data_IF_014821080445
#
_entry.id   IF_014821080445
#
_cell.length_a   1.000
_cell.length_b   1.000
_cell.length_c   1.000
_cell.angle_alpha   90.00
_cell.angle_beta   90.00
_cell.angle_gamma   90.00
#
_symmetry.space_group_name_H-M   'P 1'
#
loop_
_entity.id
_entity.type
_entity.pdbx_description
1 polymer ?
#
# COMPACT_ATOMS: atom_id res chain seq x y z
N UNK A 1 -73.86 41.84 -27.40
CA UNK A 1 -73.34 41.84 -26.42
C UNK A 1 -72.08 40.95 -26.24
N UNK A 2 -71.01 41.70 -26.15
CA UNK A 2 -69.96 40.98 -26.75
C UNK A 2 -68.64 41.10 -25.61
N UNK A 3 -68.90 39.81 -25.31
CA UNK A 3 -67.75 39.42 -23.86
C UNK A 3 -65.98 39.06 -24.29
N UNK A 4 -65.91 40.41 -24.36
CA UNK A 4 -63.99 40.13 -24.22
C UNK A 4 -63.53 39.35 -22.84
N UNK A 5 -63.12 38.35 -23.23
CA UNK A 5 -61.98 37.45 -21.96
C UNK A 5 -60.87 37.91 -22.53
N UNK A 6 -60.27 38.77 -21.40
CA UNK A 6 -59.10 39.16 -20.69
C UNK A 6 -57.82 38.01 -20.67
N UNK A 7 -57.01 37.39 -21.86
CA UNK A 7 -56.03 36.35 -21.49
C UNK A 7 -55.23 37.23 -20.50
N UNK A 8 -55.20 37.08 -19.56
CA UNK A 8 -54.01 37.16 -18.22
C UNK A 8 -52.87 36.06 -18.10
N UNK A 9 -52.01 36.16 -19.42
CA UNK A 9 -50.30 35.58 -19.51
C UNK A 9 -49.80 35.48 -18.13
N UNK A 10 -49.81 34.92 -17.00
CA UNK A 10 -48.91 35.06 -16.08
C UNK A 10 -47.12 34.26 -16.64
N UNK A 11 -46.46 35.02 -17.18
CA UNK A 11 -45.32 34.93 -17.03
C UNK A 11 -44.38 34.79 -15.61
N UNK A 12 -44.50 33.22 -15.53
CA UNK A 12 -43.84 32.59 -15.01
C UNK A 12 -42.43 32.70 -15.16
N UNK A 13 -41.55 33.70 -14.99
CA UNK A 13 -39.87 33.66 -14.99
C UNK A 13 -39.29 32.59 -14.00
N UNK A 14 -39.22 31.32 -14.72
CA UNK A 14 -38.29 30.39 -13.76
C UNK A 14 -37.00 31.36 -13.92
N UNK A 15 -36.59 31.85 -12.72
CA UNK A 15 -35.50 31.94 -12.42
C UNK A 15 -34.70 30.83 -11.91
N UNK A 16 -34.27 30.07 -12.54
CA UNK A 16 -33.28 29.14 -12.34
C UNK A 16 -31.57 29.52 -11.95
N UNK A 17 -32.21 29.71 -10.59
CA UNK A 17 -30.83 29.99 -9.61
C UNK A 17 -29.39 28.76 -10.39
N UNK A 18 -29.05 29.48 -10.92
CA UNK A 18 -27.56 28.46 -11.16
C UNK A 18 -26.95 28.50 -9.88
N UNK A 19 -27.23 27.11 -9.43
CA UNK A 19 -26.19 26.93 -8.22
C UNK A 19 -25.08 27.38 -8.15
N UNK A 20 -24.49 27.87 -7.92
CA UNK A 20 -23.02 28.68 -8.04
C UNK A 20 -22.15 27.11 -7.78
N UNK A 21 -22.07 26.20 -8.67
CA UNK A 21 -21.21 25.01 -8.32
C UNK A 21 -19.66 25.43 -7.95
N UNK A 22 -18.90 25.95 -7.47
CA UNK A 22 -17.78 26.50 -7.60
C UNK A 22 -17.21 27.91 -7.18
N UNK A 23 -16.16 27.65 -6.44
CA UNK A 23 -15.07 28.78 -6.21
C UNK A 23 -14.58 29.67 -7.51
N UNK A 24 -14.02 30.87 -7.60
CA UNK A 24 -13.65 31.60 -8.64
C UNK A 24 -12.85 30.59 -8.90
N UNK A 25 -11.64 30.29 -8.68
CA UNK A 25 -10.70 29.78 -8.59
C UNK A 25 -11.02 28.31 -9.70
N UNK A 26 -12.15 27.45 -9.07
CA UNK A 26 -12.68 26.19 -10.14
C UNK A 26 -13.24 26.76 -11.55
N UNK A 27 -14.18 27.46 -11.34
CA UNK A 27 -14.67 28.25 -12.87
C UNK A 27 -13.40 28.75 -13.42
N UNK A 28 -12.41 29.47 -13.05
CA UNK A 28 -11.10 29.41 -13.81
C UNK A 28 -10.55 28.25 -14.31
N UNK A 29 -10.58 27.16 -14.04
CA UNK A 29 -10.04 26.05 -14.23
C UNK A 29 -10.83 25.75 -15.23
N UNK A 30 -11.99 25.45 -15.27
CA UNK A 30 -12.95 24.79 -16.00
C UNK A 30 -13.17 25.57 -17.48
N UNK A 31 -12.66 27.15 -17.15
CA UNK A 31 -12.70 27.73 -18.59
C UNK A 31 -11.21 27.73 -19.17
N UNK A 32 -10.27 27.41 -18.63
CA UNK A 32 -9.16 27.02 -19.28
C UNK A 32 -9.45 25.87 -19.93
N UNK A 33 -9.45 25.14 -18.98
CA UNK A 33 -10.11 23.80 -19.80
C UNK A 33 -10.65 23.53 -20.70
N UNK A 34 -12.03 24.08 -20.91
CA UNK A 34 -12.90 24.60 -22.17
C UNK A 34 -11.99 24.97 -23.18
N UNK A 35 -11.14 26.00 -22.74
CA UNK A 35 -10.41 26.66 -23.83
C UNK A 35 -9.68 26.29 -24.75
N UNK A 36 -8.70 25.24 -23.69
CA UNK A 36 -7.53 24.44 -24.65
C UNK A 36 -8.49 22.90 -25.19
N UNK A 37 -9.44 22.75 -24.87
CA UNK A 37 -10.09 21.67 -25.63
C UNK A 37 -10.54 21.91 -26.61
N UNK A 38 -11.47 23.43 -26.97
CA UNK A 38 -12.08 23.83 -28.14
C UNK A 38 -11.24 24.35 -29.12
N UNK A 39 -10.21 25.18 -28.73
CA UNK A 39 -9.53 26.30 -29.03
C UNK A 39 -8.19 26.11 -29.36
N UNK A 40 -7.30 24.99 -29.10
CA UNK A 40 -6.34 24.66 -29.36
C UNK A 40 -6.35 24.10 -31.00
N UNK A 41 -4.94 24.39 -31.27
CA UNK A 41 -4.95 24.56 -32.46
C UNK A 41 -4.54 23.04 -33.24
N UNK A 42 -4.04 21.84 -32.44
CA UNK A 42 -4.38 20.39 -32.46
C UNK A 42 -4.87 20.06 -31.32
N UNK A 43 -5.34 18.94 -31.99
CA UNK A 43 -6.25 17.51 -31.00
C UNK A 43 -5.77 17.34 -29.61
N UNK A 44 -6.53 17.75 -28.96
CA UNK A 44 -6.06 17.60 -27.52
C UNK A 44 -6.38 16.39 -27.16
N UNK A 45 -5.79 15.36 -26.09
CA UNK A 45 -6.46 14.63 -24.98
C UNK A 45 -6.56 14.67 -23.80
N UNK A 46 -8.33 15.37 -23.52
CA UNK A 46 -8.84 16.30 -22.50
C UNK A 46 -8.53 15.15 -21.03
N UNK A 47 -8.68 13.62 -20.93
CA UNK A 47 -8.74 13.20 -19.92
C UNK A 47 -7.37 12.87 -19.68
N UNK A 48 -6.04 12.85 -20.65
CA UNK A 48 -4.97 13.16 -19.88
C UNK A 48 -4.36 14.48 -19.40
N UNK A 49 -4.93 15.33 -20.17
CA UNK A 49 -5.04 16.91 -19.64
C UNK A 49 -5.43 17.05 -18.32
N UNK A 50 -6.79 16.52 -18.01
CA UNK A 50 -6.97 16.24 -16.44
C UNK A 50 -5.81 15.88 -15.68
N UNK A 51 -5.72 14.60 -15.73
CA UNK A 51 -4.93 13.81 -15.19
C UNK A 51 -3.47 15.12 -14.96
N UNK A 52 -3.05 15.08 -15.65
CA UNK A 52 -1.61 16.02 -15.05
C UNK A 52 -1.82 17.49 -14.85
N UNK A 53 -3.02 17.81 -14.84
CA UNK A 53 -2.83 18.87 -13.67
C UNK A 53 -3.91 18.48 -12.17
N UNK A 54 -4.36 17.14 -11.92
CA UNK A 54 -4.30 17.16 -10.74
C UNK A 54 -2.81 15.95 -10.20
N UNK A 55 -2.61 16.06 -10.64
CA UNK A 55 -0.74 15.52 -10.33
C UNK A 55 -0.44 16.66 -9.83
N UNK A 56 -0.13 17.73 -11.11
CA UNK A 56 0.28 19.13 -10.48
C UNK A 56 -0.11 20.26 -9.46
N UNK A 57 -1.82 19.59 -9.32
CA UNK A 57 -2.00 20.25 -7.88
C UNK A 57 -1.79 19.66 -6.79
N UNK A 58 -1.93 18.48 -6.69
CA UNK A 58 -1.18 17.27 -5.64
C UNK A 58 -0.08 18.04 -5.36
N UNK A 59 1.10 17.79 -6.25
CA UNK A 59 2.38 18.07 -6.17
C UNK A 59 2.82 19.57 -5.08
N UNK A 60 1.76 20.02 -5.23
CA UNK A 60 1.92 21.43 -4.29
C UNK A 60 1.62 21.30 -2.74
N UNK A 61 0.83 20.27 -2.42
CA UNK A 61 -0.03 20.13 -1.30
C UNK A 61 1.42 19.35 0.15
N UNK A 62 1.76 18.25 -0.72
CA UNK A 62 3.25 17.36 0.11
C UNK A 62 3.33 15.83 -0.55
N UNK A 63 4.50 15.81 -0.03
CA UNK A 63 5.17 14.65 -1.24
C UNK A 63 4.47 12.99 -1.16
N UNK A 64 3.10 13.04 -0.62
CA UNK A 64 2.42 11.78 -0.42
C UNK A 64 0.78 12.32 -0.88
N UNK A 65 0.55 12.65 -1.33
CA UNK A 65 -0.56 13.45 -1.76
C UNK A 65 -0.66 12.91 -3.35
N UNK A 66 -0.97 11.74 -4.01
CA UNK A 66 -0.76 11.49 -5.02
C UNK A 66 -2.27 11.24 -6.07
N UNK A 67 -1.77 10.60 -7.22
CA UNK A 67 -3.05 10.75 -8.21
C UNK A 67 -2.62 8.92 -8.98
N UNK A 68 -3.31 8.58 -9.03
CA UNK A 68 -3.08 6.74 -9.62
C UNK A 68 -4.14 6.28 -10.61
N UNK A 69 -3.88 6.13 -11.16
CA UNK A 69 -4.77 5.50 -12.42
C UNK A 69 -5.51 4.07 -11.93
N UNK A 70 -6.44 3.36 -12.72
CA UNK A 70 -7.19 2.45 -12.77
C UNK A 70 -6.31 1.51 -12.24
N UNK A 71 -5.63 1.03 -13.15
CA UNK A 71 -4.83 -0.16 -13.17
C UNK A 71 -3.12 0.27 -11.91
N UNK A 72 -2.96 0.75 -11.35
CA UNK A 72 -2.02 1.43 -10.66
C UNK A 72 -2.68 1.40 -9.28
N UNK A 73 -4.27 1.84 -8.92
CA UNK A 73 -4.91 1.34 -8.03
C UNK A 73 -4.90 -0.04 -8.03
N UNK A 74 -5.19 -0.63 -8.51
CA UNK A 74 -5.57 -2.30 -8.57
C UNK A 74 -4.01 -2.95 -8.18
N UNK A 75 -3.09 -2.72 -8.33
CA UNK A 75 -1.59 -2.97 -8.59
C UNK A 75 -1.36 -2.70 -6.76
N UNK A 76 -1.42 -1.53 -6.58
CA UNK A 76 -1.55 -1.39 -5.00
C UNK A 76 -1.85 -1.42 -4.13
N UNK A 77 -3.68 -1.82 -4.71
CA UNK A 77 -4.17 -2.54 -3.69
C UNK A 77 -4.05 -4.01 -3.00
N UNK A 78 -3.83 -4.90 -4.48
CA UNK A 78 -3.86 -6.37 -4.07
C UNK A 78 -2.59 -6.53 -2.91
N UNK A 79 -1.23 -6.30 -3.16
CA UNK A 79 -0.68 -6.89 -1.60
C UNK A 79 -0.98 -6.70 -0.55
N UNK A 80 -2.14 -5.02 -0.29
CA UNK A 80 -2.77 -4.81 0.85
C UNK A 80 -3.66 -5.38 1.42
N UNK A 81 -4.49 -6.27 0.40
CA UNK A 81 -5.61 -6.79 0.83
C UNK A 81 -5.49 -8.09 1.11
N UNK A 82 -4.10 -8.84 0.73
CA UNK A 82 -2.97 -10.16 1.00
C UNK A 82 -3.56 -11.28 0.00
N UNK A 83 -3.60 -10.79 -0.98
CA UNK A 83 -4.14 -11.71 -1.89
C UNK A 83 -4.32 -11.36 -3.26
N UNK A 84 -3.84 -12.03 -4.53
CA UNK A 84 -4.04 -11.40 -5.74
C UNK A 84 -4.85 -12.99 -6.55
N UNK A 85 -5.93 -12.67 -7.62
CA UNK A 85 -6.04 -13.01 -8.14
C UNK A 85 -5.32 -14.10 -9.90
N UNK A 86 -5.20 -15.42 -9.71
CA UNK A 86 -4.21 -15.91 -10.88
C UNK A 86 -3.97 -17.47 -10.74
N UNK A 87 -3.02 -17.74 -11.26
CA UNK A 87 -2.43 -19.19 -11.23
C UNK A 87 -1.60 -19.75 -10.09
N UNK A 88 -1.39 -19.10 -9.56
CA UNK A 88 -0.12 -19.11 -8.00
C UNK A 88 1.21 -19.98 -8.49
N UNK A 89 2.47 -19.33 -9.27
CA UNK A 89 3.51 -19.24 -9.41
C UNK A 89 4.61 -18.60 -9.17
N UNK A 90 5.22 -18.64 -8.42
CA UNK A 90 6.63 -18.00 -8.00
C UNK A 90 7.63 -18.09 -9.82
N UNK A 91 7.55 -16.93 -10.49
CA UNK A 91 8.67 -17.06 -11.67
C UNK A 91 9.52 -16.34 -12.04
N UNK A 92 10.59 -16.84 -12.91
CA UNK A 92 11.47 -15.82 -13.02
C UNK A 92 11.63 -16.18 -14.68
N UNK A 93 11.92 -14.84 -15.40
CA UNK A 93 12.27 -14.65 -16.32
C UNK A 93 14.25 -15.35 -16.90
N UNK A 94 14.36 -16.14 -17.84
CA UNK A 94 15.33 -16.89 -18.12
C UNK A 94 15.20 -16.92 -19.78
N UNK A 95 16.44 -16.39 -20.88
CA UNK A 95 16.31 -16.20 -22.15
C UNK A 95 14.59 -16.18 -22.90
N UNK A 96 14.26 -15.01 -22.42
CA UNK A 96 12.99 -14.85 -22.83
C UNK A 96 11.79 -15.93 -22.91
N UNK A 97 11.82 -16.90 -21.89
CA UNK A 97 10.83 -17.92 -21.33
C UNK A 97 10.81 -17.90 -20.13
N UNK A 98 9.47 -18.12 -19.62
CA UNK A 98 9.23 -17.98 -17.96
C UNK A 98 9.34 -19.63 -17.41
N UNK A 99 10.56 -19.14 -16.43
CA UNK A 99 11.23 -20.33 -15.86
C UNK A 99 10.31 -20.43 -14.47
N UNK A 100 9.07 -21.63 -13.66
CA UNK A 100 8.78 -21.42 -12.93
C UNK A 100 9.45 -22.06 -11.69
N UNK A 101 10.12 -20.96 -10.77
CA UNK A 101 10.87 -21.31 -9.90
C UNK A 101 10.11 -22.39 -8.53
N UNK A 102 8.63 -21.97 -8.34
CA UNK A 102 7.98 -22.76 -7.90
C UNK A 102 6.36 -22.38 -7.88
N UNK A 103 5.87 -23.53 -7.40
CA UNK A 103 4.07 -23.15 -7.33
C UNK A 103 3.99 -23.05 -6.01
N UNK A 104 2.63 -21.56 -5.92
CA UNK A 104 2.51 -21.71 -4.37
C UNK A 104 1.72 -22.94 -3.78
N UNK A 105 2.15 -23.44 -2.38
CA UNK A 105 1.67 -24.40 -2.20
C UNK A 105 0.08 -24.40 -1.30
N UNK A 106 -0.27 -25.70 -1.57
CA UNK A 106 -1.84 -25.31 -2.23
C UNK A 106 -3.02 -24.64 -3.13
N UNK A 107 -1.92 -24.18 -3.96
CA UNK A 107 -1.96 -22.94 -5.23
C UNK A 107 -2.88 -23.61 -6.22
N UNK A 108 -3.82 -23.12 -7.58
CA UNK A 108 -3.96 -23.80 -8.45
C UNK A 108 -3.62 -24.46 -9.29
N UNK A 109 -1.97 -23.73 -9.15
CA UNK A 109 -0.79 -24.81 -10.57
C UNK A 109 -0.11 -25.89 -9.81
N UNK A 110 -0.04 -25.87 -8.49
CA UNK A 110 0.44 -26.98 -8.04
C UNK A 110 -0.64 -27.94 -7.62
N UNK A 111 -1.92 -27.34 -7.17
CA UNK A 111 -3.31 -28.99 -7.90
C UNK A 111 -3.00 -29.44 -9.30
N UNK A 112 -2.86 -28.95 -10.25
CA UNK A 112 -3.05 -29.38 -11.14
C UNK A 112 -1.28 -29.94 -11.80
N UNK A 113 -0.71 -30.38 -10.76
CA UNK A 113 0.97 -31.12 -11.23
C UNK A 113 1.64 -29.59 -11.68
N UNK A 114 2.09 -28.89 -12.06
CA UNK A 114 2.91 -27.87 -12.39
C UNK A 114 3.67 -27.94 -11.05
N UNK A 115 5.25 -27.96 -11.71
CA UNK A 115 6.23 -28.48 -10.52
C UNK A 115 7.58 -27.18 -10.83
N UNK A 116 8.32 -27.05 -10.14
CA UNK A 116 9.62 -26.18 -10.05
C UNK A 116 10.54 -26.46 -11.34
N UNK A 117 11.02 -25.35 -12.10
CA UNK A 117 11.76 -26.37 -13.51
C UNK A 117 10.97 -26.14 -14.40
N UNK A 118 9.77 -25.98 -14.51
CA UNK A 118 8.66 -25.82 -15.52
C UNK A 118 9.03 -24.98 -16.31
N UNK A 119 8.82 -24.90 -17.68
CA UNK A 119 8.77 -23.53 -18.82
C UNK A 119 7.33 -23.48 -18.95
N UNK A 120 6.86 -22.32 -19.22
CA UNK A 120 5.52 -21.97 -19.71
C UNK A 120 5.83 -21.00 -20.44
N UNK A 121 5.36 -22.08 -21.67
CA UNK A 121 6.13 -21.26 -23.57
C UNK A 121 5.01 -20.82 -24.18
N UNK A 122 3.54 -21.67 -23.91
CA UNK A 122 2.46 -20.52 -24.44
C UNK A 122 1.07 -20.40 -23.49
N UNK A 123 0.36 -19.26 -23.19
CA UNK A 123 -0.73 -19.33 -22.62
C UNK A 123 -1.96 -19.42 -24.06
N UNK A 124 -2.97 -19.86 -23.50
CA UNK A 124 -4.36 -19.82 -24.00
C UNK A 124 -3.58 -20.28 -25.92
N UNK A 125 -3.01 -21.14 -26.39
CA UNK A 125 -2.52 -21.33 -27.53
C UNK A 125 -1.68 -19.49 -28.17
N UNK A 126 -1.62 -18.77 -26.99
CA UNK A 126 -0.46 -17.60 -27.72
C UNK A 126 0.80 -17.48 -27.04
N UNK A 127 1.79 -17.60 -28.01
CA UNK A 127 3.13 -17.83 -27.43
C UNK A 127 3.83 -17.03 -26.82
N UNK A 128 4.06 -17.26 -25.69
CA UNK A 128 5.16 -16.51 -24.59
C UNK A 128 6.66 -16.20 -24.40
N UNK A 129 6.80 -17.30 -24.92
CA UNK A 129 8.68 -17.97 -25.12
C UNK A 129 9.00 -17.46 -26.30
N UNK A 130 10.43 -16.75 -26.97
CA UNK A 130 10.83 -16.48 -27.61
C UNK A 130 9.75 -15.12 -28.95
N UNK A 131 9.60 -14.82 -28.16
CA UNK A 131 8.80 -12.96 -28.44
C UNK A 131 8.93 -11.88 -27.99
N UNK A 132 9.65 -11.83 -27.04
CA UNK A 132 10.25 -10.93 -26.32
C UNK A 132 9.24 -10.11 -25.72
N UNK A 133 8.64 -10.98 -24.75
CA UNK A 133 7.16 -10.42 -24.37
C UNK A 133 7.66 -9.89 -22.92
N UNK A 134 6.38 -8.44 -22.57
CA UNK A 134 6.97 -8.18 -21.38
C UNK A 134 6.74 -8.58 -20.09
N UNK A 135 7.19 -8.95 -19.13
CA UNK A 135 6.86 -9.49 -18.03
C UNK A 135 5.54 -9.28 -17.54
N UNK A 136 4.85 -8.19 -17.63
CA UNK A 136 3.96 -6.86 -17.20
C UNK A 136 3.05 -7.99 -17.98
N UNK A 137 2.72 -8.04 -19.28
CA UNK A 137 1.82 -8.87 -20.09
C UNK A 137 1.85 -10.26 -20.06
N UNK A 138 2.47 -10.55 -19.75
CA UNK A 138 2.75 -12.21 -19.24
C UNK A 138 1.99 -12.61 -17.95
N UNK A 139 2.62 -11.49 -16.80
CA UNK A 139 1.81 -11.47 -15.91
C UNK A 139 -0.13 -11.25 -15.98
N UNK A 140 0.08 -10.37 -17.03
CA UNK A 140 -1.84 -10.07 -17.36
C UNK A 140 -2.44 -11.30 -17.95
N UNK A 141 -1.54 -12.63 -18.56
CA UNK A 141 -2.36 -13.01 -19.00
C UNK A 141 -2.36 -14.20 -17.84
N UNK A 142 -1.91 -14.70 -17.26
CA UNK A 142 -1.41 -15.68 -16.37
C UNK A 142 -2.84 -15.03 -14.99
N UNK A 143 -2.67 -14.16 -14.61
CA UNK A 143 -3.51 -13.24 -13.73
C UNK A 143 -5.17 -13.22 -14.66
N UNK A 144 -6.15 -13.17 -13.55
CA UNK A 144 -8.04 -13.36 -14.17
C UNK A 144 -8.62 -13.47 -13.26
N UNK A 145 -9.92 -13.33 -13.28
CA UNK A 145 -11.15 -13.56 -12.77
C UNK A 145 -10.98 -14.97 -12.01
N UNK A 146 -11.25 -15.09 -10.54
CA UNK A 146 -11.13 -16.29 -9.60
C UNK A 146 -12.16 -17.24 -10.22
N UNK A 147 -11.86 -18.90 -10.42
CA UNK A 147 -12.68 -19.87 -11.30
C UNK A 147 -12.66 -19.40 -12.74
N UNK A 148 -12.00 -18.72 -13.42
CA UNK A 148 -11.88 -18.50 -14.77
C UNK A 148 -10.76 -19.20 -15.32
N UNK A 149 -10.99 -20.41 -16.18
CA UNK A 149 -9.93 -21.10 -16.71
C UNK A 149 -8.64 -20.32 -17.49
N UNK A 150 -7.36 -20.78 -17.33
CA UNK A 150 -5.91 -20.63 -18.43
C UNK A 150 -5.59 -22.12 -18.88
N UNK A 151 -5.36 -22.11 -20.12
CA UNK A 151 -4.36 -23.09 -20.63
C UNK A 151 -3.02 -22.75 -21.02
N UNK A 152 -2.23 -23.78 -20.31
CA UNK A 152 -0.77 -23.54 -20.17
C UNK A 152 0.07 -24.93 -21.02
N UNK A 153 0.74 -24.05 -22.01
CA UNK A 153 1.79 -25.01 -22.41
C UNK A 153 3.05 -25.07 -21.87
N UNK A 154 3.55 -26.24 -21.47
CA UNK A 154 5.09 -26.30 -20.69
C UNK A 154 5.48 -27.11 -21.51
N UNK A 155 6.74 -26.76 -21.39
CA UNK A 155 8.37 -27.73 -21.41
C UNK A 155 8.77 -27.98 -19.70
N UNK A 156 8.83 -29.57 -20.02
CA UNK A 156 9.55 -29.62 -18.71
C UNK A 156 10.89 -30.68 -18.76
N UNK A 157 11.87 -30.43 -18.06
CA UNK A 157 13.04 -31.53 -18.37
C UNK A 157 12.65 -32.88 -18.39
N UNK A 158 13.09 -33.50 -19.30
CA UNK A 158 13.06 -35.19 -19.20
C UNK A 158 12.22 -35.52 -20.15
N UNK A 159 11.01 -34.84 -20.26
CA UNK A 159 10.16 -34.95 -20.89
C UNK A 159 9.79 -34.47 -22.51
N UNK A 160 9.29 -35.51 -23.78
CA UNK A 160 9.80 -35.06 -24.90
C UNK A 160 9.07 -34.22 -25.41
N UNK A 161 7.54 -34.18 -25.52
CA UNK A 161 6.44 -33.48 -25.85
C UNK A 161 6.02 -32.63 -24.38
N UNK A 162 5.54 -31.01 -25.00
CA UNK A 162 5.04 -30.27 -24.22
C UNK A 162 3.87 -31.09 -23.78
N UNK A 163 3.55 -30.33 -22.26
CA UNK A 163 2.43 -30.63 -21.38
C UNK A 163 1.52 -29.64 -21.14
N UNK A 164 0.11 -29.93 -21.31
CA UNK A 164 -0.56 -28.73 -21.61
C UNK A 164 -1.53 -29.48 -20.06
N UNK A 165 -1.57 -28.28 -19.96
CA UNK A 165 -2.34 -28.02 -18.31
C UNK A 165 -2.90 -27.21 -18.34
N UNK A 166 -4.53 -27.04 -18.19
CA UNK A 166 -5.95 -26.22 -17.41
C UNK A 166 -5.63 -26.29 -16.34
N UNK A 167 -5.56 -24.59 -15.75
CA UNK A 167 -5.62 -24.05 -14.47
C UNK A 167 -6.79 -22.88 -14.31
N UNK A 168 -7.72 -23.34 -13.31
CA UNK A 168 -8.39 -22.55 -12.76
C UNK A 168 -8.00 -21.77 -11.57
N UNK A 169 -7.74 -20.52 -12.26
CA UNK A 169 -7.61 -19.23 -11.38
C UNK A 169 -8.16 -19.46 -9.90
N UNK A 170 -7.36 -19.15 -9.11
CA UNK A 170 -8.13 -18.80 -7.48
C UNK A 170 -7.14 -17.38 -6.97
N UNK A 171 -7.67 -17.31 -5.61
CA UNK A 171 -7.30 -16.13 -4.61
C UNK A 171 -6.04 -16.94 -4.54
N UNK A 172 -4.85 -16.27 -4.15
CA UNK A 172 -3.16 -16.74 -4.58
C UNK A 172 -3.20 -15.22 -2.80
N UNK A 173 -2.58 -16.52 -1.76
CA UNK A 173 -2.16 -15.20 -1.08
C UNK A 173 -0.77 -14.60 -0.95
N UNK A 174 -1.19 -13.26 -0.37
CA UNK A 174 0.46 -12.38 -0.39
C UNK A 174 0.73 -12.47 1.00
N UNK A 175 1.46 -13.01 1.78
CA UNK A 175 1.60 -13.16 3.25
C UNK A 175 2.24 -11.76 3.91
N UNK A 176 1.92 -11.36 4.81
CA UNK A 176 2.57 -10.26 5.67
C UNK A 176 3.83 -10.23 6.63
N UNK A 177 4.07 -11.88 6.68
CA UNK A 177 4.99 -12.60 7.36
C UNK A 177 6.21 -13.28 6.48
N UNK A 178 7.37 -12.78 6.08
CA UNK A 178 8.40 -13.61 5.78
C UNK A 178 9.26 -14.82 6.45
N UNK A 179 9.19 -14.67 7.96
CA UNK A 179 9.94 -15.08 8.89
C UNK A 179 8.86 -15.46 10.11
N UNK A 180 9.39 -16.42 10.92
CA UNK A 180 8.78 -16.72 11.96
C UNK A 180 9.36 -18.22 12.50
N UNK A 181 10.39 -18.07 13.29
CA UNK A 181 10.95 -19.12 14.01
C UNK A 181 11.84 -18.86 15.61
N UNK A 182 12.28 -19.79 16.10
CA UNK A 182 12.51 -19.96 17.76
C UNK A 182 14.54 -19.34 16.83
N UNK A 183 15.18 -18.17 17.22
CA UNK A 183 16.31 -17.87 17.24
C UNK A 183 17.63 -18.41 17.95
N UNK A 184 16.87 -18.53 18.84
CA UNK A 184 17.54 -19.39 20.26
C UNK A 184 16.43 -19.78 21.49
N UNK A 185 16.86 -20.57 22.58
CA UNK A 185 16.17 -20.86 23.10
C UNK A 185 15.35 -19.68 24.16
N UNK A 186 14.05 -19.83 23.71
CA UNK A 186 13.28 -18.71 24.54
C UNK A 186 12.61 -17.27 23.67
N UNK A 187 13.28 -17.19 22.47
CA UNK A 187 13.80 -16.14 22.21
C UNK A 187 12.75 -16.61 20.73
N UNK A 188 12.00 -15.88 20.41
CA UNK A 188 11.20 -15.89 18.91
C UNK A 188 11.39 -14.89 18.18
N UNK A 189 11.75 -15.14 16.78
CA UNK A 189 11.57 -14.01 15.79
C UNK A 189 10.46 -14.03 14.59
N UNK A 190 10.10 -12.51 14.53
CA UNK A 190 8.91 -12.51 13.35
C UNK A 190 9.31 -11.85 12.55
N UNK A 191 9.61 -11.64 11.31
CA UNK A 191 9.45 -10.48 10.21
C UNK A 191 8.34 -10.11 9.82
N UNK A 192 7.88 -9.25 9.52
CA UNK A 192 6.88 -8.72 8.85
C UNK A 192 7.17 -7.26 8.04
N UNK A 193 6.58 -8.10 6.43
CA UNK A 193 7.26 -7.12 5.24
C UNK A 193 6.31 -6.06 5.17
N UNK A 194 5.28 -5.95 5.21
CA UNK A 194 3.65 -4.67 5.20
C UNK A 194 2.48 -4.93 6.27
N UNK A 195 1.93 -4.00 6.47
CA UNK A 195 0.40 -4.04 6.85
C UNK A 195 -0.31 -4.14 6.44
N UNK A 196 -0.79 -5.29 5.74
CA UNK A 196 -2.47 -5.60 5.15
C UNK A 196 -3.54 -6.34 5.75
N UNK A 197 -4.40 -6.43 5.39
CA UNK A 197 -5.71 -6.89 5.76
C UNK A 197 -5.83 -7.96 6.87
N UNK A 198 -4.34 -9.20 6.33
CA UNK A 198 -4.52 -10.61 7.02
C UNK A 198 -3.24 -10.25 8.13
N UNK A 199 -2.32 -9.32 7.95
CA UNK A 199 -1.16 -9.05 8.92
C UNK A 199 -1.33 -9.44 10.69
N UNK A 200 -2.43 -8.70 11.00
CA UNK A 200 -2.51 -9.57 12.64
C UNK A 200 -3.45 -10.94 13.03
N UNK A 201 -3.83 -11.28 11.88
CA UNK A 201 -4.14 -12.83 12.07
C UNK A 201 -2.76 -13.63 11.69
N UNK A 202 -1.92 -13.35 10.67
CA UNK A 202 -0.87 -14.29 10.70
C UNK A 202 -0.18 -13.63 11.50
N UNK A 203 0.44 -12.90 12.10
CA UNK A 203 1.20 -12.26 13.58
C UNK A 203 0.84 -12.99 15.03
N UNK A 204 -0.53 -13.13 14.93
CA UNK A 204 -1.31 -14.23 16.31
C UNK A 204 -1.08 -15.62 16.28
N UNK A 205 -0.83 -15.93 14.66
CA UNK A 205 -0.96 -17.18 14.85
C UNK A 205 0.54 -18.14 14.65
N UNK A 206 1.68 -16.77 13.91
CA UNK A 206 2.96 -17.19 14.00
C UNK A 206 3.57 -16.91 15.55
N UNK A 207 2.90 -16.13 16.74
CA UNK A 207 3.38 -15.77 18.12
C UNK A 207 3.04 -17.31 18.46
N UNK A 208 1.53 -17.47 18.72
CA UNK A 208 1.35 -18.70 19.55
C UNK A 208 2.27 -20.35 18.90
N UNK A 209 2.43 -20.18 17.61
CA UNK A 209 3.19 -21.74 17.54
C UNK A 209 4.62 -21.32 18.00
N UNK A 210 4.95 -20.21 18.05
CA UNK A 210 6.02 -19.74 18.72
C UNK A 210 6.37 -19.85 20.49
N UNK A 211 5.20 -19.53 20.77
CA UNK A 211 4.83 -19.87 22.03
C UNK A 211 4.60 -21.01 22.78
N UNK A 212 3.88 -21.81 21.65
CA UNK A 212 3.93 -23.24 22.46
C UNK A 212 5.52 -24.11 21.79
N UNK A 213 6.46 -23.64 21.11
CA UNK A 213 7.79 -23.78 21.19
C UNK A 213 8.32 -23.15 22.35
N UNK A 214 8.02 -22.36 23.02
CA UNK A 214 8.71 -22.17 24.71
C UNK A 214 9.57 -20.57 24.09
N UNK A 215 8.83 -20.09 23.32
CA UNK A 215 8.95 -18.78 23.27
C UNK A 215 8.47 -17.74 24.57
N UNK A 216 9.23 -17.26 24.98
CA UNK A 216 9.48 -15.88 26.48
C UNK A 216 9.48 -14.04 25.58
N UNK A 217 10.29 -14.21 25.06
CA UNK A 217 10.93 -13.00 24.59
C UNK A 217 10.98 -12.62 23.49
N UNK A 218 10.75 -11.80 22.27
CA UNK A 218 10.86 -11.29 20.99
C UNK A 218 11.30 -10.30 20.40
N UNK A 219 11.81 -10.56 18.93
CA UNK A 219 12.23 -9.84 18.40
C UNK A 219 11.41 -9.71 16.79
N UNK A 220 10.93 -8.28 16.90
CA UNK A 220 9.91 -8.09 16.16
C UNK A 220 10.69 -7.20 15.07
N UNK A 221 10.98 -8.02 13.57
CA UNK A 221 11.56 -7.12 12.17
C UNK A 221 10.75 -6.60 11.75
N UNK A 222 11.11 -4.80 11.82
CA UNK A 222 10.16 -4.31 10.68
C UNK A 222 11.47 -3.73 9.30
N UNK A 223 12.20 -4.18 9.40
CA UNK A 223 13.42 -3.53 8.58
C UNK A 223 12.49 -4.01 7.20
N UNK A 224 12.58 -2.50 6.49
CA UNK A 224 12.19 -2.92 5.18
C UNK A 224 10.55 -2.35 4.67
N UNK A 225 9.75 -2.47 5.87
CA UNK A 225 8.65 -2.33 5.77
C UNK A 225 8.30 -1.06 5.68
N UNK A 226 7.33 -0.57 4.36
CA UNK A 226 7.03 0.85 4.22
C UNK A 226 5.48 1.08 5.14
N UNK A 227 4.72 -0.09 5.64
CA UNK A 227 3.55 0.39 6.29
C UNK A 227 2.82 -0.27 5.81
N UNK A 228 1.61 0.05 5.57
CA UNK A 228 0.11 -0.38 4.94
C UNK A 228 -0.89 0.37 6.34
N UNK A 229 -1.63 -0.69 6.07
CA UNK A 229 -3.11 -0.23 6.82
C UNK A 229 -3.04 -0.08 8.51
N UNK A 230 -3.78 1.71 8.49
CA UNK A 230 -3.29 1.88 10.01
C UNK A 230 -4.21 0.77 11.26
N UNK A 231 -5.27 0.36 10.92
CA UNK A 231 -6.16 -0.68 11.59
C UNK A 231 -4.89 -2.04 11.78
N UNK A 232 -4.59 -2.43 10.94
CA UNK A 232 -3.43 -3.55 11.12
C UNK A 232 -2.36 -3.14 12.27
N UNK A 233 -1.74 -1.57 12.03
CA UNK A 233 -1.15 -1.39 12.76
C UNK A 233 -1.12 -1.65 14.36
N UNK A 234 -2.48 -0.63 14.61
CA UNK A 234 -3.60 -0.69 16.10
C UNK A 234 -3.38 -1.79 16.36
N UNK A 235 -3.85 -2.77 15.60
CA UNK A 235 -4.19 -4.42 16.09
C UNK A 235 -2.98 -4.72 16.38
N UNK A 236 -1.88 -4.84 15.85
CA UNK A 236 -0.65 -5.51 16.29
C UNK A 236 -0.05 -4.99 16.88
N UNK A 237 -0.01 -3.55 17.75
CA UNK A 237 0.59 -2.75 18.70
C UNK A 237 -0.25 -2.97 19.70
N UNK A 238 -1.96 -3.31 19.69
CA UNK A 238 -2.76 -3.77 20.91
C UNK A 238 -2.46 -5.15 21.39
N UNK A 239 -1.21 -6.18 20.60
CA UNK A 239 -0.77 -7.41 20.98
C UNK A 239 0.37 -7.32 22.19
N UNK A 240 0.80 -5.62 22.21
CA UNK A 240 2.13 -5.45 23.09
C UNK A 240 1.42 -5.01 23.85
N UNK A 241 0.45 -3.95 24.46
CA UNK A 241 0.28 -3.09 24.93
C UNK A 241 -0.86 -3.02 26.49
N UNK A 242 -1.06 -2.47 27.05
CA UNK A 242 -1.95 -2.78 28.20
C UNK A 242 -3.40 -2.05 27.95
N UNK A 243 -4.54 -2.37 28.67
CA UNK A 243 -5.88 -1.59 28.21
C UNK A 243 -5.48 0.46 28.55
N UNK A 244 -6.36 0.37 27.68
CA UNK A 244 -6.18 1.90 27.80
C UNK A 244 -4.96 2.75 27.56
N UNK A 245 -4.02 2.30 27.10
CA UNK A 245 -2.85 2.50 26.68
C UNK A 245 -3.32 3.36 25.09
N UNK A 246 -2.66 4.84 24.86
CA UNK A 246 -3.06 5.48 23.75
C UNK A 246 -2.10 4.57 22.43
N UNK A 247 -2.39 4.14 21.60
CA UNK A 247 -1.23 3.60 20.52
C UNK A 247 -0.77 5.12 19.35
N UNK A 248 -1.76 5.99 18.95
CA UNK A 248 -1.47 7.00 18.10
C UNK A 248 -2.54 7.62 18.35
N UNK A 249 -2.67 8.43 17.97
CA UNK A 249 -3.83 9.84 17.15
C UNK A 249 -3.52 10.46 16.21
N UNK A 250 -4.46 10.89 15.68
CA UNK A 250 -4.47 11.32 14.26
C UNK A 250 -5.15 13.11 13.87
N UNK A 251 -4.56 14.43 13.68
CA UNK A 251 -4.94 15.31 13.80
C UNK A 251 -4.94 15.94 12.43
N UNK A 252 -5.88 16.75 12.11
CA UNK A 252 -5.70 17.45 11.10
C UNK A 252 -6.97 18.83 11.08
N UNK A 253 -6.48 19.88 9.93
CA UNK A 253 -7.40 20.97 9.88
C UNK A 253 -8.70 20.58 9.47
N UNK A 254 -9.51 19.80 8.83
CA UNK A 254 -10.85 19.40 8.80
C UNK A 254 -11.20 18.11 9.47
N UNK A 255 -10.26 17.38 9.67
CA UNK A 255 -10.35 15.78 10.63
C UNK A 255 -10.00 16.32 12.27
N UNK A 256 -11.44 16.02 13.18
CA UNK A 256 -10.58 16.19 14.35
C UNK A 256 -9.66 15.48 14.93
N UNK A 257 -8.99 15.54 16.31
CA UNK A 257 -8.37 14.54 16.79
C UNK A 257 -9.18 13.28 16.91
N UNK A 258 -8.64 11.84 16.24
CA UNK A 258 -8.87 10.65 16.48
C UNK A 258 -8.12 10.13 17.53
N UNK A 259 -8.28 9.44 18.23
CA UNK A 259 -7.47 8.44 19.51
C UNK A 259 -7.63 7.17 19.32
N UNK A 260 -6.94 6.57 19.64
CA UNK A 260 -6.31 4.74 19.02
C UNK A 260 -5.96 3.81 20.48
N UNK A 261 -6.32 3.23 21.13
CA UNK A 261 -6.22 3.00 22.41
C UNK A 261 -6.24 1.51 22.36
N UNK A 262 -5.07 0.82 22.80
CA UNK A 262 -5.33 -0.55 23.39
C UNK A 262 -6.18 -1.38 24.05
N UNK A 263 -6.66 -2.30 23.27
CA UNK A 263 -8.15 -3.02 24.23
C UNK A 263 -7.61 -4.15 25.54
N UNK A 264 -6.37 -4.46 25.52
CA UNK A 264 -5.67 -4.84 26.64
C UNK A 264 -5.50 -6.40 26.36
N UNK A 265 -6.13 -6.87 25.67
CA UNK A 265 -6.46 -7.90 25.32
C UNK A 265 -5.31 -9.20 23.85
N UNK A 266 -4.04 -8.44 24.48
CA UNK A 266 -2.94 -8.66 23.96
C UNK A 266 -2.24 -10.16 24.27
N UNK A 267 -2.15 -11.02 23.21
CA UNK A 267 -1.58 -11.77 24.01
C UNK A 267 0.34 -12.16 24.25
N UNK A 268 0.70 -10.56 24.08
CA UNK A 268 2.09 -10.50 24.14
C UNK A 268 2.71 -9.23 24.95
N UNK A 269 1.84 -8.72 26.18
CA UNK A 269 2.29 -7.90 27.07
C UNK A 269 3.03 -8.17 28.40
N UNK A 270 3.75 -9.33 28.36
CA UNK A 270 5.09 -9.87 29.45
C UNK A 270 5.53 -10.21 28.08
N UNK A 271 6.94 -10.25 29.03
CA UNK A 271 8.37 -10.92 28.12
C UNK A 271 8.95 -9.49 27.32
N UNK A 272 10.46 -10.05 27.28
CA UNK A 272 11.25 -8.79 26.34
C UNK A 272 11.18 -8.63 25.14
N UNK A 273 10.56 -7.77 24.52
CA UNK A 273 10.52 -7.03 23.21
C UNK A 273 11.45 -6.27 22.84
N UNK A 274 11.69 -6.66 21.94
CA UNK A 274 12.76 -5.62 20.47
C UNK A 274 12.03 -5.66 19.32
N UNK A 275 11.94 -4.54 18.63
CA UNK A 275 11.49 -3.96 17.33
C UNK A 275 12.99 -3.63 16.52
N UNK A 276 13.05 -4.13 15.38
CA UNK A 276 14.31 -3.85 14.35
C UNK A 276 13.45 -2.97 13.43
N UNK A 277 14.51 -1.78 13.20
CA UNK A 277 14.02 -0.58 12.27
C UNK A 277 15.13 -0.34 11.74
N UNK A 278 14.52 0.23 9.94
CA UNK A 278 15.54 1.12 9.45
C UNK A 278 15.21 2.32 8.83
N UNK A 279 15.96 2.59 7.73
CA UNK A 279 15.49 3.97 7.13
C UNK A 279 14.56 4.08 6.14
N UNK A 280 13.81 2.41 5.82
CA UNK A 280 12.68 2.10 5.19
C UNK A 280 11.70 1.54 5.83
N UNK A 281 11.76 1.46 7.51
CA UNK A 281 10.69 1.34 8.43
C UNK A 281 9.51 2.54 8.26
N UNK A 282 8.50 3.07 7.77
CA UNK A 282 7.88 3.55 7.56
C UNK A 282 6.18 3.66 7.94
N UNK A 283 5.59 4.60 8.34
CA UNK A 283 4.11 4.66 8.30
C UNK A 283 3.52 3.94 9.17
N UNK A 284 2.57 2.97 9.20
CA UNK A 284 2.37 1.84 10.64
C UNK A 284 3.38 1.58 11.21
N UNK A 285 4.46 0.98 10.69
CA UNK A 285 5.61 0.41 11.07
C UNK A 285 5.95 1.28 12.58
N UNK A 286 6.16 2.81 12.13
CA UNK A 286 6.23 3.93 12.67
C UNK A 286 5.70 4.06 13.77
N UNK A 287 3.69 4.05 13.60
CA UNK A 287 2.94 3.94 14.55
C UNK A 287 3.70 2.81 15.26
N UNK A 288 3.65 1.66 15.48
CA UNK A 288 3.62 0.17 16.03
C UNK A 288 5.36 0.71 17.10
N UNK A 289 6.52 1.44 16.31
CA UNK A 289 7.82 1.26 16.85
C UNK A 289 7.53 2.22 17.95
N UNK A 290 6.67 3.48 17.55
CA UNK A 290 6.72 4.64 18.40
C UNK A 290 5.72 4.42 19.82
N UNK A 291 4.67 4.16 19.55
CA UNK A 291 4.10 3.14 20.79
C UNK A 291 4.59 2.29 21.66
N UNK A 292 5.31 1.54 21.10
CA UNK A 292 6.18 0.27 22.02
C UNK A 292 7.23 1.83 22.67
N UNK A 293 7.90 2.64 21.76
CA UNK A 293 9.03 3.41 22.76
C UNK A 293 8.20 4.21 23.56
N UNK A 294 7.46 4.61 23.11
CA UNK A 294 6.48 5.94 23.97
C UNK A 294 6.09 5.14 25.73
N UNK A 295 5.61 3.72 25.33
CA UNK A 295 5.26 3.37 26.79
C UNK A 295 6.38 1.91 27.46
N UNK A 296 7.76 2.96 27.23
CA UNK A 296 8.72 1.76 27.58
C UNK A 296 8.44 -0.05 27.59
N UNK A 297 7.91 -0.46 26.61
CA UNK A 297 7.38 -1.66 26.49
C UNK A 297 8.38 -2.38 25.79
N UNK A 298 9.15 -1.68 25.28
CA UNK A 298 10.51 -2.83 24.39
C UNK A 298 11.21 -1.67 24.01
N UNK A 299 12.20 -2.21 23.12
CA UNK A 299 13.68 -1.76 22.71
C UNK A 299 13.38 -1.49 21.24
N UNK A 300 13.67 0.04 20.59
CA UNK A 300 14.16 0.05 19.54
C UNK A 300 15.31 -0.06 19.03
N UNK A 301 15.50 -0.98 17.93
CA UNK A 301 16.78 -1.12 17.71
C UNK A 301 16.76 -0.84 16.04
N UNK A 302 17.66 -0.27 15.75
CA UNK A 302 18.37 0.22 14.35
C UNK A 302 18.98 1.49 14.19
N UNK A 303 18.73 1.74 12.47
CA UNK A 303 18.64 3.51 12.06
C UNK A 303 17.54 4.06 12.10
N UNK A 304 17.19 5.34 11.98
CA UNK A 304 16.44 6.52 12.45
C UNK A 304 15.31 5.86 11.20
N UNK A 305 14.35 5.94 11.39
CA UNK A 305 12.99 5.65 10.45
C UNK A 305 13.18 6.51 9.16
N UNK A 306 12.10 5.94 8.22
CA UNK A 306 11.68 7.31 7.26
C UNK A 306 10.85 8.25 7.76
N UNK A 307 10.01 8.41 8.56
CA UNK A 307 9.58 9.61 8.99
C UNK A 307 8.23 9.67 8.09
N UNK A 308 7.23 9.15 7.70
CA UNK A 308 6.19 8.69 6.92
C UNK A 308 4.78 9.13 8.34
N UNK A 309 4.50 10.31 8.79
CA UNK A 309 3.40 10.53 10.02
C UNK A 309 2.13 11.46 9.02
N UNK A 310 1.71 11.28 7.99
CA UNK A 310 0.93 11.24 7.41
C UNK A 310 -0.38 10.40 6.89
N UNK A 311 -1.32 11.19 7.52
CA UNK A 311 -2.82 9.71 7.34
C UNK A 311 -3.62 10.55 5.54
N UNK A 312 -3.56 9.34 4.62
CA UNK A 312 -3.68 9.55 3.44
C UNK A 312 -5.14 8.58 3.56
N UNK A 313 -6.10 9.40 2.47
CA UNK A 313 -7.44 8.72 2.35
C UNK A 313 -7.39 8.71 1.38
N UNK A 314 -7.87 7.63 0.43
CA UNK A 314 -8.29 7.46 -1.13
C UNK A 314 -9.81 7.81 -1.22
N UNK A 315 -9.63 8.62 -2.39
CA UNK A 315 -10.93 8.98 -3.02
C UNK A 315 -11.24 8.60 -4.69
N UNK A 316 -11.70 7.55 -4.54
CA UNK A 316 -12.21 6.66 -5.94
C UNK A 316 -13.14 7.63 -7.02
N UNK A 317 -11.98 7.78 -7.94
CA UNK A 317 -12.67 8.51 -9.21
C UNK A 317 -13.85 7.46 -9.95
N UNK A 318 -15.04 8.24 -11.26
CA UNK A 318 -15.43 7.70 -12.30
C UNK A 318 -14.97 6.85 -12.73
N UNK A 319 -13.74 7.22 -13.16
CA UNK A 319 -12.68 5.98 -14.17
C UNK A 319 -12.04 4.99 -13.85
N UNK A 320 -12.33 4.34 -12.42
CA UNK A 320 -11.67 3.63 -11.57
C UNK A 320 -10.36 4.51 -11.22
N UNK A 321 -9.71 5.59 -11.44
CA UNK A 321 -8.59 6.33 -11.12
C UNK A 321 -8.86 6.90 -9.20
N UNK A 322 -7.81 7.19 -8.71
CA UNK A 322 -7.59 7.66 -7.50
C UNK A 322 -7.10 8.58 -7.16
N UNK A 323 -7.26 9.77 -6.32
CA UNK A 323 -6.83 10.82 -5.50
C UNK A 323 -6.51 9.64 -4.10
N UNK A 324 -5.21 9.74 -3.48
CA UNK A 324 -4.71 9.78 -2.29
C UNK A 324 -4.21 10.81 -1.69
N UNK A 325 -5.53 11.48 -0.59
CA UNK A 325 -5.01 13.00 -0.36
C UNK A 325 -4.35 12.77 0.83
N UNK A 326 -3.72 13.39 1.37
CA UNK A 326 -3.17 13.56 3.27
C UNK A 326 -4.46 14.62 3.77
N UNK A 327 -5.29 13.93 4.80
CA UNK A 327 -6.46 14.59 5.50
C UNK A 327 -5.43 14.98 6.69
N UNK A 328 -4.82 14.18 7.83
CA UNK A 328 -4.06 14.38 9.08
C UNK A 328 -2.98 13.92 8.84
N UNK A 329 -2.44 14.07 10.41
CA UNK A 329 -0.89 13.52 11.09
C UNK A 329 -1.57 12.73 11.94
N UNK A 330 -0.08 11.49 11.96
CA UNK A 330 -0.03 10.80 13.00
C UNK A 330 0.53 11.08 14.42
N UNK A 331 0.49 11.39 15.51
CA UNK A 331 1.39 11.25 16.39
C UNK A 331 1.49 10.03 17.02
N UNK A 332 2.36 10.04 17.87
CA UNK A 332 2.72 8.88 19.17
C UNK A 332 1.71 9.31 20.37
N UNK A 333 2.01 8.21 21.78
CA UNK A 333 1.29 8.47 22.67
C UNK A 333 1.65 10.05 23.40
N UNK A 334 3.19 9.67 23.10
CA UNK A 334 3.65 11.38 23.92
C UNK A 334 3.29 12.95 23.11
N UNK A 335 3.19 12.59 22.16
CA UNK A 335 2.48 13.83 21.11
C UNK A 335 3.63 13.74 20.52
N UNK A 336 4.60 12.88 19.94
CA UNK A 336 5.47 13.62 19.20
C UNK A 336 5.09 13.26 17.43
N UNK A 337 5.58 13.77 16.94
CA UNK A 337 4.78 14.21 15.28
C UNK A 337 6.12 12.92 14.45
N UNK A 338 5.67 12.15 13.97
CA UNK A 338 6.40 11.01 12.79
C UNK A 338 6.71 11.32 12.12
N UNK A 339 6.33 12.54 11.07
CA UNK A 339 6.54 13.49 9.88
C UNK A 339 7.47 13.78 9.92
N UNK A 340 8.69 13.68 8.96
CA UNK A 340 10.01 13.99 8.56
C UNK A 340 9.49 15.64 7.95
N UNK A 341 10.13 16.88 8.30
CA UNK A 341 10.01 18.08 7.41
C UNK A 341 9.95 17.82 5.99
N UNK A 342 9.24 18.47 5.48
CA UNK A 342 8.65 18.79 4.05
C UNK A 342 8.62 20.48 3.70
N UNK A 343 8.08 20.41 2.09
CA UNK A 343 7.77 21.75 1.70
C UNK A 343 9.29 22.38 0.92
N UNK A 344 9.37 23.94 1.05
CA UNK A 344 9.78 24.61 -0.42
C UNK A 344 10.82 24.59 -0.27
N UNK A 345 11.61 24.34 0.94
CA UNK A 345 13.05 24.44 1.69
C UNK A 345 13.44 23.35 1.95
N UNK A 346 13.18 21.93 1.94
CA UNK A 346 13.34 20.90 2.06
C UNK A 346 13.57 19.79 0.71
N UNK A 347 14.53 19.49 0.27
CA UNK A 347 14.63 18.53 -0.64
C UNK A 347 14.06 17.15 0.10
N UNK A 348 12.87 16.61 -0.11
CA UNK A 348 12.56 15.63 0.47
C UNK A 348 12.81 14.17 -0.38
N UNK A 349 13.37 13.93 -1.31
CA UNK A 349 13.47 13.12 -2.23
C UNK A 349 14.78 12.92 -1.61
N UNK A 350 15.92 13.99 -1.68
CA UNK A 350 17.34 13.64 -1.27
C UNK A 350 17.57 13.33 0.48
N UNK A 351 16.55 13.14 1.34
CA UNK A 351 16.89 13.17 2.89
C UNK A 351 17.97 11.81 2.82
N UNK A 352 17.51 10.26 1.99
CA UNK A 352 18.28 9.47 2.21
C UNK A 352 19.93 9.49 1.64
N UNK A 353 19.70 10.59 0.60
CA UNK A 353 21.60 10.89 -0.21
C UNK A 353 21.96 11.85 1.32
N UNK A 354 21.36 12.27 1.69
CA UNK A 354 22.06 13.62 2.72
C UNK A 354 22.18 12.93 3.33
N UNK A 355 21.55 11.85 4.41
CA UNK A 355 21.93 10.86 5.14
C UNK A 355 23.29 10.33 5.45
N UNK A 356 22.88 9.50 3.99
CA UNK A 356 24.60 8.60 3.88
C UNK A 356 25.59 9.41 3.63
N UNK A 357 25.55 10.71 3.17
CA UNK A 357 26.51 11.70 2.69
C UNK A 357 27.67 11.97 4.27
N UNK A 358 26.20 12.50 5.09
CA UNK A 358 26.87 12.80 7.00
C UNK A 358 27.26 11.40 7.54
N UNK A 359 27.18 10.45 6.91
CA UNK A 359 28.05 9.56 7.62
C UNK A 359 26.35 8.65 8.70
N UNK A 360 25.70 8.93 8.77
CA UNK A 360 24.22 8.58 9.55
C UNK A 360 24.25 6.83 9.15
N UNK A 361 24.26 6.45 8.17
CA UNK A 361 24.00 5.35 7.76
C UNK A 361 24.83 4.34 7.79
N UNK A 362 26.08 4.90 7.96
CA UNK A 362 27.06 4.34 8.03
C UNK A 362 27.57 4.19 9.79
N UNK A 363 28.09 5.12 10.64
CA UNK A 363 28.53 5.38 11.75
C UNK A 363 27.65 5.73 12.56
N UNK A 364 26.80 4.85 13.48
CA UNK A 364 25.97 5.43 14.78
C UNK A 364 26.73 6.57 15.31
N UNK A 365 27.57 7.09 15.98
CA UNK A 365 27.92 8.51 16.17
C UNK A 365 27.81 9.96 15.63
N UNK A 366 27.28 9.17 14.39
CA UNK A 366 27.25 11.18 13.37
C UNK A 366 25.52 11.06 13.60
N UNK A 367 24.81 10.15 14.26
CA UNK A 367 23.49 10.70 14.35
C UNK A 367 22.98 11.32 15.45
N UNK A 368 22.56 13.09 14.68
CA UNK A 368 22.13 13.80 15.65
C UNK A 368 21.01 13.95 15.61
N UNK A 369 20.55 14.50 16.82
CA UNK A 369 18.72 14.71 17.01
C UNK A 369 18.42 15.89 16.88
N UNK A 370 17.90 16.35 15.72
CA UNK A 370 17.50 17.82 15.73
C UNK A 370 16.69 18.35 17.43
N UNK A 371 16.74 19.18 18.16
CA UNK A 371 16.31 19.55 19.21
C UNK A 371 14.56 19.71 19.24
N UNK A 372 14.32 19.59 17.98
CA UNK A 372 12.46 19.66 18.28
C UNK A 372 12.44 18.08 18.33
N UNK A 373 12.87 17.10 18.53
CA UNK A 373 12.71 15.80 18.93
C UNK A 373 13.36 15.26 20.51
N UNK A 374 14.22 16.38 20.93
CA UNK A 374 14.34 16.01 22.33
C UNK A 374 13.38 15.81 22.98
#
# INVERSE_FOLDING_TARGET
MKIYVLLVCLGTILTVQAQNFGSAAMRKLQMAEFAISNFYVDKVDEDKLVEEAIIKMLAQLDPHSTYSDAEEVKKMNEPLQGNFEGIGVQFQMIEDTLLVVQPVSNGPSEKVGILAGDRIIAVNDSAIAGVKMSTEDIMKRLRGPKGSKVNLTIVRRGVKDPLLFTVKRDKIPILSLDASYMIQPKTGYIRINRFGATTAEEFKKAMKDLQKKGMKDMILDLQGNGGGYLNAAIDLANEFLGQKELIVYTEGRTAKRSDFYAKGNGDFRNGRLIILVDEYTASASEIVSGAVQDWDRGIIVGRRSFGKGLVQRPIDLPDGSMIRLTIARYYTPSGRSIQKPYGSTVDYNKDLIDRFNHGELMNADSIHFPDSLK
#
